data_IF_634190502832
#
_entry.id   IF_634190502832
#
_cell.length_a   1.000
_cell.length_b   1.000
_cell.length_c   1.000
_cell.angle_alpha   90.00
_cell.angle_beta   90.00
_cell.angle_gamma   90.00
#
_symmetry.space_group_name_H-M   'P 1'
#
loop_
_entity.id
_entity.type
_entity.pdbx_description
1 polymer ?
#
# COMPACT_ATOMS: atom_id res chain seq x y z
N UNK A 1 10.22 -15.22 -3.23
CA UNK A 1 9.99 -13.92 -2.71
C UNK A 1 10.54 -13.50 -1.78
N UNK A 2 10.61 -11.94 -2.16
CA UNK A 2 10.72 -11.42 -0.77
C UNK A 2 8.86 -10.69 -0.78
N UNK A 3 8.22 -10.51 0.67
CA UNK A 3 7.10 -10.08 0.90
C UNK A 3 7.61 -8.41 1.29
N UNK A 4 6.94 -7.57 0.62
CA UNK A 4 7.39 -6.04 0.83
C UNK A 4 5.28 -5.17 0.70
N UNK A 5 5.85 -4.09 1.59
CA UNK A 5 4.29 -3.38 1.28
C UNK A 5 4.73 -1.85 2.22
N UNK A 6 3.63 -1.43 2.32
CA UNK A 6 3.83 0.87 2.97
C UNK A 6 2.14 0.23 2.92
N UNK A 7 2.69 1.90 1.77
CA UNK A 7 0.94 2.40 1.51
C UNK A 7 0.48 2.05 0.09
N UNK A 8 -1.22 2.21 0.46
CA UNK A 8 -2.15 1.67 -0.89
C UNK A 8 -2.06 2.86 -1.65
N UNK A 9 -1.80 3.95 -1.40
CA UNK A 9 -1.20 4.99 -2.15
C UNK A 9 -0.16 5.06 -3.15
N UNK A 10 0.15 5.13 -4.08
CA UNK A 10 1.11 5.39 -5.34
C UNK A 10 0.58 5.51 -6.34
N UNK A 11 2.04 5.37 -7.51
CA UNK A 11 1.86 6.40 -8.84
C UNK A 11 2.67 5.20 -9.65
N UNK A 12 1.64 4.57 -10.16
CA UNK A 12 2.15 3.37 -11.31
C UNK A 12 2.34 3.46 -12.62
N UNK A 13 3.22 3.33 -13.32
CA UNK A 13 3.09 3.43 -14.73
C UNK A 13 2.49 2.68 -15.61
N UNK A 14 1.90 2.96 -16.90
CA UNK A 14 1.51 1.85 -17.80
C UNK A 14 2.11 0.62 -18.27
N UNK A 15 3.28 0.31 -18.18
CA UNK A 15 3.98 -0.89 -18.50
C UNK A 15 3.88 -2.05 -17.15
N UNK A 16 3.73 -1.23 -16.62
CA UNK A 16 3.80 -1.86 -15.04
C UNK A 16 2.27 -2.42 -14.47
N UNK A 17 0.84 -1.50 -15.14
CA UNK A 17 -0.02 -1.68 -14.55
C UNK A 17 -0.43 -3.16 -15.71
N UNK A 18 -0.05 -2.77 -17.20
CA UNK A 18 0.26 -3.60 -18.32
C UNK A 18 -0.03 -5.16 -17.81
N UNK A 19 1.23 -5.11 -17.23
CA UNK A 19 1.76 -6.42 -16.56
C UNK A 19 1.33 -7.24 -15.07
N UNK A 20 0.86 -6.09 -14.84
CA UNK A 20 -0.48 -6.41 -13.56
C UNK A 20 -1.95 -7.31 -13.62
N UNK A 21 -2.00 -6.44 -15.01
CA UNK A 21 -3.61 -6.46 -15.45
C UNK A 21 -3.43 -8.00 -16.56
N UNK A 22 -2.57 -8.16 -17.00
CA UNK A 22 -2.52 -9.43 -18.13
C UNK A 22 -1.88 -9.91 -17.88
N UNK A 23 -0.30 -10.16 -16.89
CA UNK A 23 0.50 -10.58 -16.12
C UNK A 23 -0.42 -12.37 -16.74
N UNK A 24 0.38 -13.28 -16.54
CA UNK A 24 -0.25 -15.02 -16.79
C UNK A 24 1.02 -15.88 -16.14
N UNK A 25 2.20 -14.98 -15.42
CA UNK A 25 3.28 -15.72 -15.07
C UNK A 25 2.98 -16.59 -13.54
N UNK A 26 3.78 -17.49 -13.28
CA UNK A 26 3.65 -17.98 -11.86
C UNK A 26 3.54 -16.81 -10.68
N UNK A 27 4.42 -15.84 -10.95
CA UNK A 27 4.31 -14.58 -9.74
C UNK A 27 3.05 -13.69 -9.70
N UNK A 28 2.99 -13.83 -10.87
CA UNK A 28 1.63 -12.70 -11.34
C UNK A 28 0.14 -13.52 -10.20
N UNK A 29 0.04 -15.03 -11.05
CA UNK A 29 -1.26 -15.40 -10.12
C UNK A 29 -1.09 -16.10 -9.23
N UNK A 30 0.29 -16.70 -8.51
CA UNK A 30 0.65 -17.01 -7.17
C UNK A 30 0.30 -15.77 -6.10
N UNK A 31 0.53 -14.74 -6.53
CA UNK A 31 0.20 -12.99 -5.47
C UNK A 31 -1.41 -12.93 -5.93
N UNK A 32 -2.01 -12.65 -7.12
CA UNK A 32 -3.67 -12.66 -7.47
C UNK A 32 -4.09 -13.77 -6.24
N UNK A 33 -3.89 -15.02 -6.20
CA UNK A 33 -4.07 -16.07 -5.48
C UNK A 33 -4.22 -15.62 -3.62
N UNK A 34 -2.72 -15.26 -3.60
CA UNK A 34 -2.56 -15.51 -2.12
C UNK A 34 -3.28 -14.20 -1.46
N UNK A 35 -3.45 -12.99 -2.22
CA UNK A 35 -3.66 -11.45 -2.10
C UNK A 35 -5.60 -11.41 -2.14
N UNK A 36 -5.91 -12.09 -2.56
CA UNK A 36 -7.58 -12.40 -2.58
C UNK A 36 -8.08 -12.62 -1.14
N UNK A 37 -7.15 -13.75 -0.50
CA UNK A 37 -7.81 -13.83 0.81
C UNK A 37 -6.65 -12.98 1.84
N UNK A 38 -6.53 -11.89 1.44
CA UNK A 38 -5.52 -10.91 2.79
C UNK A 38 -6.61 -10.17 3.07
N UNK A 39 -5.72 -9.68 4.29
CA UNK A 39 -6.46 -8.43 4.76
C UNK A 39 -5.43 -6.94 4.16
N UNK A 40 -6.25 -5.99 4.16
CA UNK A 40 -5.22 -5.01 3.10
C UNK A 40 -4.77 -5.01 2.30
N UNK A 41 -5.23 -5.73 0.89
CA UNK A 41 -4.38 -6.59 0.23
C UNK A 41 -3.55 -5.37 -0.63
N UNK A 42 -3.91 -4.30 -1.26
CA UNK A 42 -3.54 -3.12 -1.96
C UNK A 42 -2.15 -2.64 -0.54
N UNK A 43 -1.74 -2.89 0.35
CA UNK A 43 -1.06 -1.89 1.01
C UNK A 43 0.30 -3.36 1.02
N UNK A 44 0.14 -4.17 0.43
CA UNK A 44 1.25 -4.95 0.38
C UNK A 44 1.63 -5.62 -1.52
N UNK A 45 0.18 -6.10 -2.17
CA UNK A 45 0.30 -6.35 -3.32
C UNK A 45 1.00 -6.39 -4.35
N UNK A 46 1.06 -4.83 -4.18
CA UNK A 46 1.59 -4.06 -5.63
C UNK A 46 3.44 -4.13 -5.36
N UNK A 47 3.53 -3.65 -3.91
CA UNK A 47 4.76 -3.78 -3.58
C UNK A 47 5.87 -4.93 -3.63
N UNK A 48 4.93 -6.31 -3.40
CA UNK A 48 5.48 -7.78 -3.40
C UNK A 48 6.03 -8.06 -4.99
N UNK A 49 4.62 -7.72 -5.80
CA UNK A 49 4.55 -7.76 -7.10
C UNK A 49 5.97 -7.07 -7.95
N UNK A 50 6.29 -5.70 -7.56
CA UNK A 50 7.53 -5.40 -8.04
C UNK A 50 8.39 -5.37 -7.60
N UNK A 51 8.57 -5.44 -6.68
CA UNK A 51 10.08 -6.56 -5.80
C UNK A 51 10.82 -7.44 -6.55
N UNK A 52 9.95 -8.18 -7.10
CA UNK A 52 10.23 -9.92 -7.17
C UNK A 52 9.75 -9.55 -8.86
N UNK A 53 9.17 -8.90 -9.69
CA UNK A 53 9.51 -9.09 -10.88
C UNK A 53 10.59 -8.06 -11.78
N UNK A 54 10.37 -8.46 -13.41
CA UNK A 54 11.50 -7.60 -14.22
C UNK A 54 11.23 -6.05 -14.18
N UNK A 55 10.33 -5.50 -13.45
CA UNK A 55 10.37 -4.04 -13.10
C UNK A 55 10.72 -3.91 -11.73
N UNK A 56 11.39 -5.10 -11.09
CA UNK A 56 12.17 -4.35 -9.75
C UNK A 56 13.22 -3.16 -9.77
N UNK A 57 13.61 -2.67 -10.61
CA UNK A 57 15.04 -2.00 -10.84
C UNK A 57 14.16 -0.68 -11.00
N UNK A 58 12.57 -0.51 -11.29
CA UNK A 58 12.02 1.22 -11.52
C UNK A 58 11.26 1.09 -10.43
N UNK A 59 11.54 0.56 -8.64
CA UNK A 59 10.91 0.80 -7.89
C UNK A 59 11.71 1.58 -6.86
N UNK A 60 11.22 2.87 -6.94
CA UNK A 60 11.25 4.18 -6.14
C UNK A 60 10.32 4.07 -4.54
N UNK A 61 11.10 4.02 -3.83
CA UNK A 61 10.73 3.84 -2.37
C UNK A 61 10.26 5.38 -1.45
N UNK A 62 9.16 5.99 -2.69
CA UNK A 62 8.60 6.78 -2.34
C UNK A 62 7.34 7.24 -2.90
N UNK A 63 6.43 7.37 -2.58
CA UNK A 63 4.70 7.22 -3.02
C UNK A 63 4.35 8.55 -3.69
N UNK A 64 4.91 9.88 -3.35
CA UNK A 64 4.88 11.39 -3.01
C UNK A 64 3.68 11.61 -2.21
N UNK A 65 3.58 11.29 -1.02
CA UNK A 65 2.18 11.66 -0.36
C UNK A 65 2.76 11.85 1.14
N UNK A 66 2.15 13.27 1.43
CA UNK A 66 2.05 13.23 2.37
C UNK A 66 0.78 12.43 3.35
N UNK A 67 0.88 11.97 4.22
CA UNK A 67 0.21 11.43 5.29
C UNK A 67 -0.11 11.87 6.65
N UNK A 68 -0.97 12.51 7.22
CA UNK A 68 -1.09 12.65 8.32
C UNK A 68 -1.09 11.63 9.85
N UNK A 69 0.02 11.07 10.15
CA UNK A 69 -0.22 9.85 10.95
C UNK A 69 -0.10 10.27 11.83
N UNK A 70 -1.00 10.08 13.16
CA UNK A 70 -1.22 10.28 14.43
C UNK A 70 -1.57 9.01 15.21
N UNK A 71 -1.08 8.23 15.96
CA UNK A 71 -1.70 6.98 16.12
C UNK A 71 -1.73 6.99 17.60
N UNK A 72 -1.81 7.75 18.31
CA UNK A 72 -2.68 8.42 19.36
C UNK A 72 -4.19 8.46 19.06
N UNK A 73 -4.34 9.18 18.07
CA UNK A 73 -5.27 9.99 17.66
C UNK A 73 -6.11 8.61 16.29
N UNK A 74 -5.45 8.13 15.51
CA UNK A 74 -6.19 7.16 14.62
C UNK A 74 -6.07 6.01 14.57
N UNK A 75 -5.19 5.04 15.87
CA UNK A 75 -5.88 3.86 16.24
C UNK A 75 -6.36 3.72 17.52
N UNK A 76 -7.62 3.51 17.44
CA UNK A 76 -8.34 2.95 18.04
C UNK A 76 -9.32 1.68 17.82
N UNK A 77 -8.74 0.84 16.76
CA UNK A 77 -9.36 -0.13 16.90
C UNK A 77 -11.03 -0.05 16.41
N UNK A 78 -11.51 1.35 15.45
CA UNK A 78 -12.84 1.61 15.20
C UNK A 78 -13.49 0.79 14.18
N UNK A 79 -12.79 -0.42 13.67
CA UNK A 79 -13.24 -1.52 12.64
C UNK A 79 -13.56 -2.51 13.02
N UNK A 80 -13.66 -2.96 14.17
CA UNK A 80 -13.51 -4.15 15.23
C UNK A 80 -15.27 -4.99 14.92
N UNK A 81 -16.14 -3.83 14.10
CA UNK A 81 -17.03 -4.73 13.75
C UNK A 81 -16.99 -4.86 12.27
N UNK A 82 -16.75 -4.63 11.31
CA UNK A 82 -16.15 -4.92 9.74
C UNK A 82 -15.09 -5.96 9.73
N UNK A 83 -14.34 -6.02 10.87
CA UNK A 83 -13.03 -7.02 9.95
C UNK A 83 -12.57 -7.37 11.81
N UNK A 84 -12.29 -8.30 11.90
CA UNK A 84 -11.05 -9.01 12.92
C UNK A 84 -10.09 -8.88 13.09
N UNK A 85 -9.66 -7.85 13.01
CA UNK A 85 -8.39 -6.69 13.22
C UNK A 85 -8.72 -5.58 13.65
N UNK A 86 -8.06 -5.13 14.24
CA UNK A 86 -7.53 -3.32 14.48
C UNK A 86 -6.23 -2.82 13.62
N UNK A 87 -7.13 -1.80 13.03
CA UNK A 87 -6.61 -1.05 12.32
C UNK A 87 -6.38 0.59 12.62
N UNK A 88 -5.78 1.27 12.14
CA UNK A 88 -5.52 2.82 11.66
C UNK A 88 -5.73 3.06 10.87
N UNK A 89 -6.40 4.74 10.88
CA UNK A 89 -6.81 5.73 10.01
C UNK A 89 -5.87 6.92 10.04
N UNK A 90 -5.23 7.77 9.07
CA UNK A 90 -4.58 9.02 8.88
C UNK A 90 -6.47 9.95 9.24
N UNK A 91 -4.97 11.20 10.47
CA UNK A 91 -5.95 12.02 10.41
C UNK A 91 -5.52 13.29 9.75
N UNK A 92 -7.07 13.96 9.96
CA UNK A 92 -7.39 15.11 8.98
C UNK A 92 -6.50 16.01 9.61
N UNK A 93 -5.35 17.02 8.40
CA UNK A 93 -4.48 18.11 8.79
C UNK A 93 -5.59 19.20 9.39
N UNK A 94 -5.41 19.86 10.20
CA UNK A 94 -5.86 21.42 10.99
C UNK A 94 -4.73 22.85 11.19
N UNK A 95 -5.27 23.57 10.95
CA UNK A 95 -4.35 24.82 10.99
C UNK A 95 -3.34 24.67 11.82
N UNK A 96 -3.59 24.13 13.16
CA UNK A 96 -2.72 23.44 14.16
C UNK A 96 -1.37 23.26 13.68
N UNK A 97 -1.62 22.11 12.47
CA UNK A 97 -0.53 21.38 11.96
C UNK A 97 -0.16 21.98 10.73
N UNK A 98 -0.03 23.71 10.47
CA UNK A 98 0.82 24.14 9.34
C UNK A 98 2.18 24.00 10.21
N UNK A 99 2.75 23.57 8.89
CA UNK A 99 4.51 24.03 8.69
C UNK A 99 4.21 25.17 8.70
N UNK A 100 4.97 26.10 9.45
CA UNK A 100 5.41 27.46 9.25
C UNK A 100 6.87 27.09 8.55
N UNK A 101 7.16 27.06 7.62
CA UNK A 101 8.52 27.07 6.61
C UNK A 101 8.80 28.79 7.07
N UNK A 102 9.79 28.66 7.61
CA UNK A 102 10.93 30.16 7.26
C UNK A 102 12.15 30.09 6.86
#
# INVERSE_FOLDING_TARGET
>A
IIYDGGSDWYVLNREFVYYVTYGNDELVNGLRHTFNYSLLPCESFFHTLLSNSIYCDTYIRNNLRLVHWNRERGCKCQHKNVVDWCGCSPIIYRNIDKIILN
#
